data_IF_585658015999
#
_entry.id   IF_585658015999
#
_cell.length_a   1.000
_cell.length_b   1.000
_cell.length_c   1.000
_cell.angle_alpha   90.00
_cell.angle_beta   90.00
_cell.angle_gamma   90.00
#
_symmetry.space_group_name_H-M   'P 1'
#
loop_
_entity.id
_entity.type
_entity.pdbx_description
1 polymer ?
#
# COMPACT_ATOMS: atom_id res chain seq x y z
N UNK A 1 5.29 17.11 13.87
CA UNK A 1 6.44 16.03 14.37
C UNK A 1 6.71 15.36 13.48
N UNK A 2 7.57 15.38 12.10
CA UNK A 2 7.88 14.30 10.78
C UNK A 2 9.55 13.69 10.99
N UNK A 3 9.32 12.49 9.80
CA UNK A 3 10.75 12.25 9.61
C UNK A 3 10.88 11.69 8.38
N UNK A 4 11.73 12.65 7.73
CA UNK A 4 12.12 11.74 6.37
C UNK A 4 12.70 10.84 5.91
N UNK A 5 12.12 10.34 4.84
CA UNK A 5 12.41 9.14 3.91
C UNK A 5 12.69 9.18 2.45
N UNK A 6 13.16 7.91 2.10
CA UNK A 6 13.38 7.92 0.63
C UNK A 6 13.25 6.38 0.20
N UNK A 7 12.86 5.68 -0.93
CA UNK A 7 13.20 4.84 -1.64
C UNK A 7 14.36 4.41 -0.88
N UNK A 8 15.95 5.26 -2.24
CA UNK A 8 16.94 4.88 -2.24
C UNK A 8 17.86 6.30 -1.82
N UNK A 9 19.00 5.95 -1.56
CA UNK A 9 20.14 7.37 -1.38
C UNK A 9 20.97 7.06 -1.88
N UNK A 10 22.33 8.10 -2.27
CA UNK A 10 23.03 8.11 -2.19
C UNK A 10 24.35 7.14 -1.33
N UNK A 11 24.90 5.97 -1.45
CA UNK A 11 25.36 5.43 -0.16
C UNK A 11 26.91 5.93 -0.01
N UNK A 12 27.70 6.24 -1.80
CA UNK A 12 29.17 5.93 -1.83
C UNK A 12 29.64 7.34 -1.16
N UNK A 13 28.49 8.07 -1.00
CA UNK A 13 29.05 9.11 -0.25
C UNK A 13 28.93 10.08 1.58
N UNK A 14 29.48 9.72 2.12
CA UNK A 14 29.88 10.29 2.90
C UNK A 14 29.47 11.93 3.18
N UNK A 15 29.71 12.87 2.21
CA UNK A 15 29.82 14.39 1.89
C UNK A 15 28.46 14.56 3.02
N UNK A 16 28.80 15.25 4.42
CA UNK A 16 27.85 15.96 5.39
C UNK A 16 27.17 16.27 5.31
N UNK A 17 26.70 16.94 3.70
CA UNK A 17 25.69 17.84 3.29
C UNK A 17 24.88 16.72 2.66
N UNK A 18 24.97 15.78 2.32
CA UNK A 18 24.10 14.49 1.67
C UNK A 18 23.17 13.65 2.59
N UNK A 19 22.25 14.18 3.18
CA UNK A 19 22.05 13.49 4.24
C UNK A 19 20.07 13.42 3.87
N UNK A 20 19.16 12.09 3.95
CA UNK A 20 18.01 12.85 4.43
C UNK A 20 17.66 13.38 5.41
N UNK A 21 17.96 13.71 6.62
CA UNK A 21 17.22 14.60 7.58
C UNK A 21 17.30 15.52 7.17
N UNK A 22 18.08 16.51 6.25
CA UNK A 22 17.96 18.16 5.78
C UNK A 22 16.81 18.03 4.95
N UNK A 23 16.22 16.86 4.23
CA UNK A 23 14.89 17.98 3.37
C UNK A 23 13.71 17.91 4.66
N UNK A 24 13.89 17.67 6.12
CA UNK A 24 12.81 18.37 6.87
C UNK A 24 13.68 18.89 8.25
N UNK A 25 14.51 19.51 7.67
CA UNK A 25 15.47 20.40 8.63
C UNK A 25 14.41 22.04 9.15
N UNK A 26 13.33 22.58 7.75
CA UNK A 26 13.13 23.71 8.03
C UNK A 26 13.57 24.84 7.38
N UNK A 27 15.15 24.69 6.55
CA UNK A 27 15.75 25.47 5.68
C UNK A 27 16.03 25.26 4.65
N UNK A 28 15.45 26.34 3.54
CA UNK A 28 15.52 26.31 2.20
C UNK A 28 17.15 26.41 1.51
N UNK A 29 18.10 26.39 2.63
CA UNK A 29 19.18 26.80 1.93
C UNK A 29 19.74 25.29 1.09
N UNK A 30 20.50 25.52 0.34
CA UNK A 30 21.71 24.34 -0.04
C UNK A 30 22.57 23.66 0.81
N UNK A 31 22.97 23.81 1.98
CA UNK A 31 23.86 23.38 2.50
C UNK A 31 23.84 21.83 3.33
N UNK A 32 22.51 21.90 3.33
CA UNK A 32 22.33 20.26 3.20
C UNK A 32 21.19 19.96 2.10
N UNK A 33 21.35 18.38 1.48
CA UNK A 33 20.28 17.99 0.92
C UNK A 33 19.81 16.14 0.86
N UNK A 34 19.20 16.24 0.25
CA UNK A 34 19.23 14.79 0.15
C UNK A 34 19.45 13.88 -1.34
N UNK A 35 19.74 13.10 -1.74
CA UNK A 35 20.43 12.94 -3.10
C UNK A 35 20.96 11.44 -3.11
N UNK A 36 19.96 10.74 -4.76
CA UNK A 36 20.46 9.68 -5.03
C UNK A 36 21.32 9.51 -6.46
N UNK A 37 22.07 10.60 -6.53
CA UNK A 37 22.94 10.54 -7.62
C UNK A 37 24.17 9.65 -7.35
N UNK A 38 24.43 8.98 -8.57
CA UNK A 38 25.39 7.79 -8.53
C UNK A 38 26.15 8.10 -10.27
N UNK A 39 26.97 7.70 -10.12
CA UNK A 39 28.28 7.54 -11.32
C UNK A 39 27.42 6.67 -12.54
N UNK A 40 26.75 5.10 -11.86
CA UNK A 40 25.67 4.40 -12.50
C UNK A 40 24.60 4.54 -12.29
N UNK A 41 23.33 5.55 -12.83
CA UNK A 41 22.29 5.57 -12.17
C UNK A 41 21.16 4.28 -12.52
N UNK A 42 20.99 3.91 -11.27
CA UNK A 42 20.37 2.38 -11.68
C UNK A 42 18.63 2.63 -11.98
N UNK A 43 18.25 3.79 -10.89
CA UNK A 43 16.43 4.40 -10.95
C UNK A 43 16.24 5.28 -11.65
N UNK A 44 15.44 5.30 -12.77
CA UNK A 44 15.11 6.33 -13.07
C UNK A 44 13.67 7.32 -12.37
N UNK A 45 13.29 6.35 -11.35
CA UNK A 45 12.22 6.78 -10.36
C UNK A 45 12.75 6.40 -9.44
N UNK A 46 12.31 7.41 -8.23
CA UNK A 46 12.83 7.83 -6.82
C UNK A 46 11.57 7.95 -6.16
N UNK A 47 11.61 7.93 -5.16
CA UNK A 47 10.90 8.70 -4.00
C UNK A 47 11.02 9.41 -2.61
N UNK A 48 10.78 10.27 -2.47
CA UNK A 48 11.06 10.84 -1.27
C UNK A 48 9.96 11.34 -0.30
N UNK A 49 10.04 11.27 0.94
CA UNK A 49 8.64 12.08 1.76
C UNK A 49 8.99 11.97 3.32
N UNK A 50 7.68 12.24 3.62
CA UNK A 50 7.60 12.27 5.46
C UNK A 50 7.10 11.59 5.91
N UNK A 51 7.42 11.00 6.97
CA UNK A 51 6.06 10.26 7.99
C UNK A 51 5.95 10.92 9.13
N UNK A 52 4.95 10.77 9.30
CA UNK A 52 4.13 11.89 10.49
C UNK A 52 3.98 10.94 11.84
N UNK A 53 4.33 12.08 12.72
CA UNK A 53 4.56 11.17 14.19
C UNK A 53 3.53 12.52 15.30
N UNK A 54 3.22 12.24 16.71
CA UNK A 54 2.30 12.75 17.38
C UNK A 54 3.02 12.01 18.49
N UNK A 55 3.69 12.84 19.47
CA UNK A 55 4.18 11.88 20.56
C UNK A 55 5.17 11.02 20.40
N UNK A 56 6.04 11.19 19.65
CA UNK A 56 7.20 10.26 18.85
C UNK A 56 6.53 8.90 18.17
N UNK A 57 5.20 8.80 18.13
CA UNK A 57 4.49 7.93 17.49
C UNK A 57 4.17 8.15 15.85
N UNK A 58 3.85 7.07 15.01
CA UNK A 58 2.93 7.05 13.67
C UNK A 58 1.91 7.56 14.23
N UNK A 59 1.34 8.95 13.51
CA UNK A 59 -0.20 9.06 13.51
C UNK A 59 -0.26 9.70 12.07
N UNK A 60 -1.44 9.94 11.62
CA UNK A 60 -2.32 10.52 11.08
C UNK A 60 -2.17 12.58 11.17
N UNK A 61 -1.99 12.54 10.10
CA UNK A 61 -2.10 14.05 10.31
C UNK A 61 -2.81 14.26 8.77
N UNK A 62 -3.31 15.55 9.02
CA UNK A 62 -4.30 16.52 8.13
C UNK A 62 -3.73 17.40 7.35
N UNK A 63 -2.78 17.07 6.20
CA UNK A 63 -2.22 17.34 5.15
C UNK A 63 -3.30 18.21 3.98
N UNK A 64 -2.68 19.75 3.59
CA UNK A 64 -3.46 20.05 2.57
C UNK A 64 -2.42 20.89 1.70
N UNK A 65 -1.07 21.01 1.90
CA UNK A 65 0.13 21.27 1.14
C UNK A 65 1.12 20.91 1.79
N UNK A 66 2.07 20.79 0.21
CA UNK A 66 3.47 20.86 1.19
C UNK A 66 4.41 21.68 -0.32
N UNK A 67 5.40 21.60 0.22
CA UNK A 67 6.51 22.44 -0.48
C UNK A 67 7.69 21.90 -0.20
N UNK A 68 7.90 21.99 -1.75
CA UNK A 68 9.61 21.39 -2.19
C UNK A 68 10.40 22.52 -2.91
N UNK A 69 11.80 21.76 -2.34
CA UNK A 69 12.82 22.60 -3.08
C UNK A 69 13.64 21.48 -3.72
N UNK A 70 13.93 21.37 -4.62
CA UNK A 70 14.85 20.88 -5.39
C UNK A 70 16.19 21.25 -5.87
N UNK A 71 17.40 20.98 -5.81
CA UNK A 71 18.91 21.31 -6.16
C UNK A 71 19.41 20.96 -7.22
N UNK A 72 20.02 21.80 -7.79
CA UNK A 72 20.60 21.14 -9.25
C UNK A 72 22.40 21.68 -9.63
N UNK A 73 23.07 20.74 -9.87
CA UNK A 73 24.29 21.11 -10.18
C UNK A 73 24.36 20.23 -11.80
N UNK A 74 25.74 19.91 -11.36
CA UNK A 74 26.41 19.18 -13.25
C UNK A 74 25.41 17.99 -13.07
N UNK A 75 25.19 16.89 -11.93
CA UNK A 75 24.39 15.87 -11.87
C UNK A 75 23.58 15.73 -11.44
N UNK A 76 22.79 16.77 -11.20
CA UNK A 76 21.34 16.56 -10.16
C UNK A 76 20.31 17.73 -11.18
N UNK A 77 19.52 17.77 -11.36
CA UNK A 77 18.23 18.83 -11.33
C UNK A 77 17.03 18.53 -11.12
N UNK A 78 16.27 19.32 -11.02
CA UNK A 78 13.94 19.15 -10.79
C UNK A 78 13.73 18.13 -11.22
N UNK A 79 12.99 16.88 -11.15
CA UNK A 79 12.26 15.86 -11.89
C UNK A 79 11.61 16.55 -13.28
N UNK A 80 12.14 16.05 -14.17
CA UNK A 80 10.97 15.52 -15.08
C UNK A 80 9.66 15.50 -15.61
N UNK A 81 9.21 14.57 -13.91
CA UNK A 81 7.49 14.50 -13.86
C UNK A 81 7.74 14.10 -11.97
N UNK A 82 6.63 14.59 -11.37
CA UNK A 82 6.37 13.94 -10.22
C UNK A 82 4.71 13.56 -10.10
N UNK A 83 4.61 12.82 -8.98
CA UNK A 83 3.45 12.24 -8.39
C UNK A 83 3.63 12.80 -6.98
N UNK A 84 2.87 13.10 -6.40
CA UNK A 84 2.60 13.03 -4.80
C UNK A 84 1.64 12.40 -4.51
N UNK A 85 2.02 11.53 -3.49
CA UNK A 85 1.02 10.47 -3.16
C UNK A 85 0.88 10.27 -1.20
N UNK A 86 0.23 9.89 -1.35
CA UNK A 86 -0.08 9.57 0.75
C UNK A 86 -0.29 7.96 0.62
N UNK A 87 0.01 7.74 1.60
CA UNK A 87 -0.17 6.65 1.92
C UNK A 87 -1.46 6.19 2.81
N UNK A 88 -2.03 4.71 1.99
CA UNK A 88 -3.46 4.27 2.32
C UNK A 88 -3.17 2.82 2.57
N UNK A 89 -1.87 2.04 3.30
CA UNK A 89 -1.95 0.99 3.10
C UNK A 89 -1.86 0.69 4.86
N UNK A 90 -1.38 -1.03 5.38
CA UNK A 90 -1.65 -0.73 6.54
C UNK A 90 -0.47 -0.40 7.34
N UNK A 91 -1.16 -0.51 9.12
CA UNK A 91 0.04 0.21 9.62
C UNK A 91 1.45 -0.16 9.35
N UNK A 92 2.35 0.29 9.85
CA UNK A 92 3.56 0.12 9.77
C UNK A 92 4.62 0.56 11.33
N UNK A 93 5.87 0.16 11.07
CA UNK A 93 6.93 0.84 12.22
C UNK A 93 8.04 1.10 11.68
N UNK A 94 8.54 2.18 11.71
CA UNK A 94 9.53 2.82 11.07
C UNK A 94 10.57 1.79 11.13
N UNK A 95 11.06 1.86 10.32
CA UNK A 95 12.30 0.78 10.62
C UNK A 95 13.54 1.56 10.22
N UNK A 96 15.06 1.09 11.04
CA UNK A 96 15.97 2.14 11.18
C UNK A 96 16.25 2.43 10.22
N UNK A 97 15.91 1.87 8.44
CA UNK A 97 16.84 1.99 7.71
C UNK A 97 15.46 2.65 6.40
N UNK A 98 14.93 3.62 7.12
CA UNK A 98 13.38 4.28 6.27
C UNK A 98 13.88 4.83 4.91
N UNK A 99 15.05 5.21 5.19
CA UNK A 99 16.08 6.59 4.14
C UNK A 99 16.55 5.44 2.68
N UNK A 100 16.29 3.97 2.97
CA UNK A 100 16.31 3.26 2.02
C UNK A 100 15.36 1.86 1.61
N UNK A 101 14.23 2.08 2.05
CA UNK A 101 13.39 1.17 2.22
C UNK A 101 12.82 0.58 0.82
N UNK A 102 13.56 0.18 -0.41
CA UNK A 102 13.67 -0.33 -1.26
C UNK A 102 14.47 -1.30 -0.96
N UNK A 103 15.64 -1.30 -0.07
CA UNK A 103 16.50 -2.46 0.20
C UNK A 103 15.70 -3.60 0.79
N UNK A 104 14.56 -3.05 1.42
CA UNK A 104 13.99 -3.92 1.94
C UNK A 104 12.78 -5.00 1.22
N UNK A 105 12.63 -5.72 0.97
CA UNK A 105 11.80 -6.13 -0.37
C UNK A 105 10.30 -6.14 0.57
N UNK A 106 9.76 -6.42 2.02
CA UNK A 106 9.16 -6.65 2.38
C UNK A 106 8.41 -5.57 3.13
N UNK A 107 8.88 -3.85 3.10
CA UNK A 107 8.40 -2.62 3.22
C UNK A 107 7.49 -2.60 2.54
N UNK A 108 6.31 -2.15 3.49
CA UNK A 108 5.24 -1.52 2.80
C UNK A 108 5.09 -0.58 1.71
N UNK A 109 5.53 0.42 1.75
CA UNK A 109 6.11 1.16 0.65
C UNK A 109 6.59 1.00 -0.28
N UNK A 110 7.06 -0.13 -0.43
CA UNK A 110 7.63 -0.72 -1.92
C UNK A 110 6.22 -1.49 -2.41
N UNK A 111 5.08 -1.50 -2.27
CA UNK A 111 3.54 -1.83 -2.52
C UNK A 111 3.46 -0.82 -3.29
N UNK A 112 2.86 -0.41 -4.58
CA UNK A 112 2.03 0.12 -5.03
C UNK A 112 0.90 0.41 -5.09
N UNK A 113 0.09 -0.29 -4.33
CA UNK A 113 -1.55 -0.11 -3.75
C UNK A 113 -1.47 0.26 -2.72
N UNK A 114 -0.30 0.03 -1.64
CA UNK A 114 -0.50 0.99 -0.30
C UNK A 114 -0.11 3.04 -0.90
N UNK A 115 0.06 3.06 -1.25
CA UNK A 115 0.22 4.27 -2.30
C UNK A 115 -1.35 5.15 -2.95
N UNK A 116 -1.88 6.28 -2.78
CA UNK A 116 -2.87 6.89 -3.26
C UNK A 116 -2.17 8.15 -3.85
N UNK A 117 -2.61 8.55 -5.35
CA UNK A 117 -1.93 9.81 -5.81
C UNK A 117 -2.70 11.00 -5.35
N UNK A 118 -2.29 12.24 -5.38
CA UNK A 118 -3.20 13.29 -4.66
C UNK A 118 -3.05 14.48 -5.95
N UNK A 119 -4.27 14.82 -5.95
CA UNK A 119 -4.23 15.46 -7.25
C UNK A 119 -4.26 17.11 -6.64
N UNK A 120 -3.00 18.06 -6.98
CA UNK A 120 -2.93 18.91 -6.81
C UNK A 120 -2.36 20.30 -8.04
N UNK A 121 -2.55 21.39 -7.51
CA UNK A 121 -2.33 22.95 -8.22
C UNK A 121 -0.84 23.00 -7.80
N UNK A 122 0.08 23.31 -8.69
CA UNK A 122 1.61 23.49 -7.94
C UNK A 122 1.60 25.13 -8.27
N UNK A 123 2.53 25.94 -7.53
CA UNK A 123 2.74 26.95 -7.72
C UNK A 123 3.42 27.85 -8.61
N UNK A 124 4.14 26.85 -9.75
CA UNK A 124 4.98 26.69 -10.90
C UNK A 124 5.17 25.72 -11.09
N UNK A 125 6.69 25.92 -12.27
CA UNK A 125 7.00 24.62 -12.83
C UNK A 125 8.04 24.07 -11.97
N UNK A 126 7.92 22.93 -12.33
CA UNK A 126 9.32 22.11 -11.66
C UNK A 126 10.55 22.22 -12.27
N UNK A 127 11.12 23.06 -11.38
CA UNK A 127 12.34 24.20 -11.48
C UNK A 127 13.40 23.60 -10.07
N UNK A 128 14.63 24.21 -10.02
CA UNK A 128 15.56 23.89 -8.83
C UNK A 128 15.57 25.55 -8.65
N UNK A 129 16.41 25.60 -6.90
CA UNK A 129 16.42 26.79 -6.58
C UNK A 129 15.81 27.45 -5.46
N UNK A 130 14.76 27.05 -5.83
CA UNK A 130 13.38 27.57 -5.17
C UNK A 130 12.05 26.56 -4.51
N UNK A 131 11.40 26.85 -3.47
CA UNK A 131 10.40 26.46 -3.32
C UNK A 131 9.46 26.75 -4.11
N UNK A 132 9.03 25.19 -4.53
CA UNK A 132 7.41 24.98 -5.32
C UNK A 132 6.24 24.71 -4.13
N UNK A 133 5.30 25.16 -4.07
CA UNK A 133 3.95 24.86 -3.37
C UNK A 133 3.60 24.20 -4.23
N UNK A 134 2.82 22.86 -3.70
CA UNK A 134 2.03 22.11 -3.85
C UNK A 134 0.63 21.83 -3.25
N UNK A 135 -0.86 22.68 -3.40
CA UNK A 135 -2.02 22.86 -3.11
C UNK A 135 -2.93 21.76 -3.41
N UNK A 136 -3.46 21.08 -2.27
CA UNK A 136 -4.35 19.89 -2.94
C UNK A 136 -5.21 20.02 -1.74
N UNK A 137 -6.40 19.62 -1.85
CA UNK A 137 -7.05 19.20 -0.88
C UNK A 137 -7.13 18.64 0.07
N UNK A 138 -7.15 18.89 1.55
CA UNK A 138 -6.71 18.11 2.85
C UNK A 138 -6.92 16.50 2.66
N UNK A 139 -5.93 15.48 2.73
CA UNK A 139 -5.90 14.29 2.69
C UNK A 139 -5.63 14.25 4.42
N UNK A 140 -5.79 12.70 5.16
CA UNK A 140 -5.40 12.50 6.28
C UNK A 140 -4.65 11.26 5.71
N UNK A 141 -3.14 11.44 6.79
CA UNK A 141 -2.05 10.36 6.32
C UNK A 141 -1.41 10.23 7.01
N UNK A 142 -0.71 9.04 7.06
CA UNK A 142 0.65 8.75 8.12
C UNK A 142 1.85 8.91 7.51
N UNK A 143 1.31 9.29 6.21
CA UNK A 143 2.82 9.40 5.02
C UNK A 143 2.22 9.93 3.50
N UNK A 144 3.77 11.31 3.24
CA UNK A 144 3.12 11.73 2.34
C UNK A 144 4.26 11.21 1.23
N UNK A 145 4.21 11.13 0.29
CA UNK A 145 5.79 11.23 -0.63
C UNK A 145 5.39 11.58 -2.27
N UNK A 146 6.66 12.36 -2.80
CA UNK A 146 6.99 12.92 -4.20
C UNK A 146 7.86 11.77 -4.69
N UNK A 147 7.22 10.79 -5.70
CA UNK A 147 7.45 9.89 -6.53
C UNK A 147 8.09 10.67 -7.65
N UNK A 148 9.28 10.64 -8.69
CA UNK A 148 9.83 11.85 -9.18
C UNK A 148 10.33 10.89 -10.24
N UNK A 149 10.39 11.02 -11.52
CA UNK A 149 11.04 11.11 -12.62
C UNK A 149 11.85 11.76 -12.92
N UNK A 150 13.43 11.22 -12.68
CA UNK A 150 14.84 12.16 -12.84
C UNK A 150 15.06 12.46 -14.39
N UNK A 151 15.36 13.67 -14.86
CA UNK A 151 15.81 14.08 -16.24
C UNK A 151 16.81 12.93 -17.10
N UNK A 152 16.59 12.73 -18.20
CA UNK A 152 17.34 11.46 -18.57
C UNK A 152 19.22 12.43 -18.66
N UNK A 153 19.25 13.67 -19.12
CA UNK A 153 20.36 14.30 -18.81
C UNK A 153 21.37 14.15 -17.49
N UNK A 154 20.24 13.85 -16.35
CA UNK A 154 20.84 13.91 -14.82
C UNK A 154 21.21 12.36 -14.42
N UNK A 155 22.38 12.46 -13.50
CA UNK A 155 22.58 11.34 -12.84
C UNK A 155 22.00 10.98 -11.65
N UNK A 156 20.86 11.78 -11.37
CA UNK A 156 20.36 11.73 -9.78
C UNK A 156 19.61 12.74 -9.94
N UNK A 157 18.28 12.61 -8.54
CA UNK A 157 18.01 13.65 -7.90
C UNK A 157 18.23 13.98 -6.69
N UNK A 158 18.44 16.04 -6.62
CA UNK A 158 18.52 16.29 -5.04
C UNK A 158 17.19 17.03 -4.29
N UNK A 159 16.81 16.63 -3.21
CA UNK A 159 16.13 17.85 -2.34
C UNK A 159 16.57 18.46 -1.54
N UNK A 160 16.51 19.70 -1.49
CA UNK A 160 16.93 20.62 -0.27
C UNK A 160 15.86 20.07 0.74
N UNK A 161 14.46 20.70 0.29
CA UNK A 161 13.61 20.65 1.60
C UNK A 161 11.98 20.22 1.08
N UNK A 162 11.62 19.06 2.20
CA UNK A 162 10.00 18.77 1.83
C UNK A 162 9.64 19.23 2.97
N UNK A 163 8.58 20.18 3.23
CA UNK A 163 7.85 20.81 4.12
C UNK A 163 6.50 20.35 3.75
N UNK A 164 5.53 19.41 4.72
CA UNK A 164 4.20 19.35 4.80
C UNK A 164 3.76 20.51 5.75
N UNK A 165 2.27 20.89 4.98
CA UNK A 165 1.75 21.62 6.43
C UNK A 165 0.26 21.24 6.53
N UNK A 166 -0.14 21.37 7.78
CA UNK A 166 -0.91 20.95 8.23
C UNK A 166 -2.04 21.91 7.64
N UNK A 167 -3.31 21.12 6.87
CA UNK A 167 -4.28 21.80 6.64
C UNK A 167 -4.80 22.22 8.20
N UNK A 168 -5.26 23.58 8.51
CA UNK A 168 -5.95 23.65 9.73
C UNK A 168 -7.06 23.34 9.95
N UNK A 169 -7.67 22.37 10.97
CA UNK A 169 -8.98 22.21 11.10
C UNK A 169 -9.95 22.41 10.67
N UNK A 170 -10.01 21.93 8.95
CA UNK A 170 -10.95 21.78 8.10
C UNK A 170 -11.85 20.77 8.47
N UNK A 171 -13.06 21.27 8.60
CA UNK A 171 -14.47 20.70 8.95
C UNK A 171 -13.87 18.99 9.31
N UNK A 172 -14.24 18.25 10.39
CA UNK A 172 -14.45 17.17 11.36
C UNK A 172 -14.18 16.38 10.20
N UNK A 173 -13.51 15.21 9.57
CA UNK A 173 -14.26 14.24 8.41
C UNK A 173 -14.83 13.83 9.19
N UNK A 174 -16.18 13.42 9.20
CA UNK A 174 -16.80 12.77 9.63
C UNK A 174 -16.54 11.13 9.22
N UNK A 175 -16.04 10.22 10.58
CA UNK A 175 -15.34 8.85 10.43
C UNK A 175 -16.86 7.97 9.64
N UNK A 176 -17.22 7.67 8.90
CA UNK A 176 -18.12 7.31 8.02
C UNK A 176 -17.53 5.47 8.70
N UNK A 177 -19.13 4.75 9.11
CA UNK A 177 -19.22 4.27 9.54
C UNK A 177 -20.19 2.51 8.38
N UNK A 178 -19.20 1.85 8.77
CA UNK A 178 -20.21 0.46 8.17
C UNK A 178 -21.39 -0.30 8.90
N UNK A 179 -22.10 -0.73 8.22
CA UNK A 179 -23.56 -1.46 8.30
C UNK A 179 -22.91 -2.65 7.36
N UNK A 180 -22.65 -3.93 8.03
CA UNK A 180 -22.54 -5.48 7.67
C UNK A 180 -23.71 -6.40 7.22
N UNK A 181 -23.87 -6.94 6.07
CA UNK A 181 -24.68 -7.60 6.25
C UNK A 181 -24.50 -9.14 5.62
N UNK A 182 -25.16 -10.12 6.20
CA UNK A 182 -24.70 -11.42 5.42
C UNK A 182 -25.76 -12.26 5.48
N UNK A 183 -25.81 -12.96 3.78
CA UNK A 183 -26.97 -13.19 3.72
C UNK A 183 -28.29 -12.60 3.52
N UNK A 184 -28.13 -11.16 3.67
CA UNK A 184 -29.66 -10.27 3.88
C UNK A 184 -29.70 -10.44 4.87
N UNK A 185 -28.65 -10.71 6.41
CA UNK A 185 -29.30 -10.35 7.44
C UNK A 185 -28.05 -9.40 8.03
N UNK A 186 -28.09 -8.58 9.00
CA UNK A 186 -27.06 -7.87 9.84
C UNK A 186 -26.48 -8.88 10.61
N UNK A 187 -25.33 -8.03 10.30
CA UNK A 187 -23.65 -9.04 11.15
C UNK A 187 -24.65 -8.62 12.36
N UNK A 188 -24.51 -10.56 13.32
CA UNK A 188 -24.96 -9.89 14.71
C UNK A 188 -23.51 -9.41 15.80
N UNK A 189 -24.03 -8.90 16.96
CA UNK A 189 -22.52 -8.23 17.51
C UNK A 189 -21.51 -7.78 16.91
N UNK A 190 -22.19 -6.64 15.73
CA UNK A 190 -21.13 -6.22 15.16
C UNK A 190 -20.43 -4.63 16.06
N UNK A 191 -19.23 -4.91 15.81
CA UNK A 191 -18.63 -3.72 17.13
C UNK A 191 -17.61 -3.23 15.76
N UNK A 192 -18.03 -1.98 15.48
CA UNK A 192 -16.99 -1.40 14.80
C UNK A 192 -15.49 -1.22 15.39
N UNK A 193 -14.75 -1.27 16.11
CA UNK A 193 -13.44 -1.66 16.76
C UNK A 193 -12.63 -3.07 16.32
N UNK A 194 -13.78 -3.76 16.11
CA UNK A 194 -13.35 -5.39 15.94
C UNK A 194 -13.10 -5.83 14.33
N UNK A 195 -11.83 -5.43 13.70
CA UNK A 195 -11.85 -6.19 12.55
C UNK A 195 -11.99 -7.62 11.67
N UNK A 196 -11.45 -8.29 12.59
CA UNK A 196 -11.97 -9.56 12.26
C UNK A 196 -12.63 -10.76 13.05
N UNK A 197 -13.69 -11.06 11.93
CA UNK A 197 -14.82 -11.76 12.45
C UNK A 197 -14.43 -13.16 11.80
N UNK A 198 -15.01 -14.14 12.78
CA UNK A 198 -15.37 -15.26 12.16
C UNK A 198 -16.64 -16.24 12.29
N UNK A 199 -16.96 -16.37 11.21
CA UNK A 199 -18.79 -16.60 10.95
C UNK A 199 -19.35 -17.63 10.52
N UNK A 200 -19.82 -18.78 10.82
CA UNK A 200 -21.06 -19.35 10.46
C UNK A 200 -21.70 -19.33 9.30
N UNK A 201 -20.90 -20.17 8.03
CA UNK A 201 -21.63 -19.86 6.74
C UNK A 201 -22.97 -20.89 6.53
N UNK A 202 -24.20 -20.33 6.66
CA UNK A 202 -25.36 -21.06 6.13
C UNK A 202 -25.09 -21.60 4.38
N UNK A 203 -24.66 -20.93 3.68
CA UNK A 203 -24.00 -21.55 2.63
C UNK A 203 -23.01 -21.76 1.84
N UNK A 204 -22.29 -22.25 0.97
CA UNK A 204 -21.01 -22.45 0.24
C UNK A 204 -20.54 -21.20 -0.39
N UNK A 205 -21.57 -20.00 -0.30
CA UNK A 205 -20.91 -18.62 -0.79
C UNK A 205 -21.66 -17.80 -0.02
N UNK A 206 -21.52 -17.27 0.95
CA UNK A 206 -22.19 -16.79 1.52
C UNK A 206 -22.15 -15.21 1.02
N UNK A 207 -23.33 -14.47 0.79
CA UNK A 207 -23.49 -13.04 0.64
C UNK A 207 -23.73 -12.06 1.24
N UNK A 208 -22.13 -11.32 0.90
CA UNK A 208 -21.83 -10.24 1.89
C UNK A 208 -22.06 -9.13 1.15
N UNK A 209 -22.68 -7.92 2.35
CA UNK A 209 -22.92 -6.63 1.38
C UNK A 209 -22.73 -6.03 2.63
N UNK A 210 -22.53 -4.52 2.17
CA UNK A 210 -22.51 -3.43 3.28
C UNK A 210 -22.63 -2.28 3.00
N UNK A 211 -23.22 -1.56 3.68
CA UNK A 211 -23.58 0.22 3.96
C UNK A 211 -22.81 0.85 4.40
N UNK A 212 -22.64 2.53 4.43
CA UNK A 212 -21.93 3.06 5.17
C UNK A 212 -23.07 4.13 4.86
N UNK A 213 -22.60 4.69 6.85
CA UNK A 213 -23.60 6.29 7.15
C UNK A 213 -22.19 7.13 6.58
N UNK A 214 -22.97 8.43 6.18
CA UNK A 214 -22.09 9.55 5.97
C UNK A 214 -21.32 9.38 4.79
N UNK A 215 -20.87 10.70 4.01
CA UNK A 215 -20.20 10.34 2.30
C UNK A 215 -19.07 9.57 2.17
N UNK A 216 -18.66 8.48 3.08
CA UNK A 216 -17.77 7.54 2.95
C UNK A 216 -18.51 6.65 1.74
N UNK A 217 -17.48 5.61 1.06
CA UNK A 217 -17.74 4.48 0.10
C UNK A 217 -17.45 3.14 0.95
N UNK A 218 -18.46 1.74 0.96
CA UNK A 218 -18.18 0.68 1.06
C UNK A 218 -17.52 -0.34 -0.39
N UNK A 219 -16.81 -0.81 0.04
CA UNK A 219 -15.86 -1.99 -1.10
C UNK A 219 -16.18 -3.32 -0.59
N UNK A 220 -16.96 -4.60 -1.06
CA UNK A 220 -16.82 -5.79 -0.64
C UNK A 220 -16.15 -6.24 -1.70
N UNK A 221 -15.17 -6.96 -1.01
CA UNK A 221 -14.50 -7.87 -2.13
C UNK A 221 -14.52 -9.41 -1.76
N UNK A 222 -15.21 -10.14 -2.12
CA UNK A 222 -15.25 -11.34 -2.32
C UNK A 222 -14.63 -12.36 -3.08
N UNK A 223 -13.48 -13.25 -2.44
CA UNK A 223 -12.61 -13.81 -2.53
C UNK A 223 -13.08 -14.98 -3.40
N UNK A 224 -14.06 -15.88 -3.60
CA UNK A 224 -14.35 -16.63 -4.31
C UNK A 224 -14.05 -18.08 -3.95
N UNK A 225 -13.47 -18.19 -2.70
CA UNK A 225 -13.08 -18.92 -1.91
C UNK A 225 -13.58 -18.95 -0.90
N UNK A 226 -14.08 -20.45 -0.06
CA UNK A 226 -14.45 -19.74 2.18
C UNK A 226 -12.81 -19.77 2.58
N UNK A 227 -11.87 -20.37 1.80
CA UNK A 227 -10.45 -20.34 2.69
C UNK A 227 -9.90 -18.83 2.89
N UNK A 228 -10.45 -17.68 2.41
CA UNK A 228 -10.08 -16.60 2.37
C UNK A 228 -10.79 -15.89 2.83
N UNK A 229 -10.74 -14.65 3.73
CA UNK A 229 -11.69 -13.87 4.47
C UNK A 229 -12.35 -12.68 2.77
N UNK A 230 -14.18 -12.58 3.44
CA UNK A 230 -14.65 -11.41 2.52
C UNK A 230 -13.85 -10.13 3.20
N UNK A 231 -13.13 -9.40 2.38
CA UNK A 231 -12.99 -8.03 2.93
C UNK A 231 -13.73 -6.84 2.42
N UNK A 232 -14.49 -6.40 3.90
CA UNK A 232 -15.40 -4.91 3.51
C UNK A 232 -14.19 -4.26 4.04
N UNK A 233 -13.91 -2.68 2.82
CA UNK A 233 -13.18 -1.58 3.06
C UNK A 233 -14.12 -0.36 3.13
N UNK A 234 -13.81 -0.28 4.70
CA UNK A 234 -14.65 1.47 4.44
C UNK A 234 -13.64 2.55 4.10
N UNK A 235 -14.21 3.45 3.07
CA UNK A 235 -13.31 4.29 2.43
C UNK A 235 -14.23 5.72 3.00
N UNK A 236 -13.21 7.05 2.96
CA UNK A 236 -13.73 7.97 2.99
C UNK A 236 -14.16 8.69 2.48
N UNK A 237 -15.03 9.86 1.84
CA UNK A 237 -15.35 10.77 0.95
C UNK A 237 -13.67 11.53 0.17
N UNK A 238 -12.50 11.54 0.59
CA UNK A 238 -11.44 12.26 0.34
C UNK A 238 -10.83 10.52 0.25
N UNK A 239 -10.96 9.25 -0.41
CA UNK A 239 -10.72 8.23 -0.86
C UNK A 239 -9.58 7.65 0.22
N UNK A 240 -9.65 7.94 1.33
CA UNK A 240 -8.51 7.24 2.38
C UNK A 240 -9.65 5.97 2.63
N UNK A 241 -8.70 4.74 3.50
CA UNK A 241 -9.27 3.38 3.93
C UNK A 241 -9.32 3.90 5.21
N UNK A 242 -10.42 3.97 5.54
CA UNK A 242 -10.53 4.35 7.05
C UNK A 242 -10.62 2.94 8.08
N UNK A 243 -11.09 1.68 7.67
CA UNK A 243 -11.15 0.45 8.32
C UNK A 243 -11.34 -0.64 7.00
N UNK A 244 -10.55 -1.84 7.35
CA UNK A 244 -10.75 -3.23 6.62
C UNK A 244 -11.50 -4.13 7.59
N UNK A 245 -12.23 -4.64 7.26
CA UNK A 245 -12.86 -6.12 8.34
C UNK A 245 -13.10 -6.99 7.17
N UNK A 246 -12.12 -7.94 7.64
CA UNK A 246 -12.16 -9.36 7.41
C UNK A 246 -12.76 -10.56 8.19
N UNK A 247 -13.90 -10.96 7.38
CA UNK A 247 -15.03 -12.22 7.23
C UNK A 247 -14.48 -13.36 7.20
N UNK A 248 -14.25 -14.17 8.10
CA UNK A 248 -13.88 -15.65 7.95
C UNK A 248 -14.75 -16.38 7.92
N UNK A 249 -15.01 -17.20 6.90
CA UNK A 249 -16.37 -18.25 6.98
C UNK A 249 -16.09 -19.27 7.30
N UNK A 250 -16.29 -20.35 8.59
CA UNK A 250 -16.32 -21.74 8.79
C UNK A 250 -17.98 -22.29 8.05
N UNK A 251 -17.40 -23.44 7.15
CA UNK A 251 -18.76 -24.15 6.37
C UNK A 251 -19.10 -24.67 7.92
N UNK A 252 -20.66 -24.82 7.72
CA UNK A 252 -21.19 -25.33 9.00
C UNK A 252 -21.82 -26.97 8.32
N UNK A 253 -20.63 -28.45 7.28
CA UNK A 253 -20.78 -28.91 7.03
C UNK A 253 -20.31 -29.79 8.23
N UNK A 254 -20.78 -29.44 9.35
CA UNK A 254 -21.27 -30.93 10.12
C UNK A 254 -22.20 -31.43 10.05
N UNK A 255 -22.80 -32.12 9.04
CA UNK A 255 -23.94 -33.08 9.31
C UNK A 255 -23.41 -33.79 9.73
N UNK A 256 -23.68 -33.70 11.14
CA UNK A 256 -23.72 -34.63 12.01
C UNK A 256 -24.45 -36.25 10.56
N UNK A 257 -23.67 -37.40 10.21
CA UNK A 257 -24.55 -37.77 9.43
C UNK A 257 -25.57 -38.54 10.40
N UNK A 258 -26.85 -38.30 10.18
CA UNK A 258 -28.14 -39.44 10.60
C UNK A 258 -27.57 -40.89 9.65
N UNK A 259 -28.36 -41.59 10.68
CA UNK A 259 -27.96 -43.05 10.26
C UNK A 259 -27.79 -43.89 9.22
N UNK A 260 -29.20 -42.97 8.86
CA UNK A 260 -29.16 -43.14 6.96
C UNK A 260 -28.01 -43.40 6.14
N UNK A 261 -27.05 -41.83 6.73
CA UNK A 261 -25.81 -41.46 5.51
C UNK A 261 -24.17 -42.40 5.90
N UNK A 262 -24.89 -43.06 7.32
CA UNK A 262 -23.37 -43.36 7.13
C UNK A 262 -22.91 -45.07 6.21
N UNK A 263 -24.05 -45.24 5.66
CA UNK A 263 -23.59 -46.36 4.62
C UNK A 263 -23.10 -46.16 3.74
N UNK A 264 -23.48 -44.59 2.95
CA UNK A 264 -23.10 -44.05 1.82
C UNK A 264 -21.19 -43.90 1.67
N UNK A 265 -21.05 -43.38 3.20
CA UNK A 265 -19.60 -43.07 2.99
C UNK A 265 -18.57 -44.17 3.28
N UNK A 266 -19.23 -45.57 3.44
CA UNK A 266 -18.68 -46.92 3.23
C UNK A 266 -18.33 -47.81 1.81
N UNK A 267 -19.54 -47.05 1.15
CA UNK A 267 -19.42 -47.52 -0.06
C UNK A 267 -19.24 -46.79 -1.66
N UNK A 268 -18.07 -45.46 -0.90
CA UNK A 268 -17.53 -44.76 -1.78
C UNK A 268 -16.43 -45.53 -1.81
N UNK A 269 -16.20 -46.41 -3.09
CA UNK A 269 -14.85 -47.37 -3.78
C UNK A 269 -13.55 -46.06 -3.75
N UNK A 270 -12.55 -46.17 -2.41
CA UNK A 270 -11.82 -45.90 -2.37
C UNK A 270 -11.07 -45.80 -3.71
N UNK A 271 -11.12 -44.33 -4.51
CA UNK A 271 -10.65 -44.19 -5.83
C UNK A 271 -8.62 -44.41 -5.27
N UNK A 272 -8.75 -46.00 -5.69
CA UNK A 272 -7.26 -46.63 -6.11
C UNK A 272 -6.39 -45.56 -6.67
N UNK A 273 -5.94 -44.33 -6.68
CA UNK A 273 -5.05 -43.84 -7.32
C UNK A 273 -4.39 -44.47 -7.39
N UNK A 274 -3.83 -45.32 -9.01
CA UNK A 274 -2.94 -45.97 -9.11
C UNK A 274 -1.45 -45.40 -8.54
N UNK A 275 -0.93 -45.57 -7.45
CA UNK A 275 0.42 -45.19 -7.32
C UNK A 275 1.53 -45.49 -8.10
N UNK A 276 1.23 -46.38 -8.95
CA UNK A 276 2.54 -46.18 -10.13
C UNK A 276 2.90 -45.17 -11.04
N UNK A 277 3.50 -44.11 -11.04
CA UNK A 277 3.55 -42.85 -12.12
C UNK A 277 3.85 -44.05 -13.44
N UNK A 278 3.50 -43.22 -14.56
CA UNK A 278 3.89 -44.00 -15.57
C UNK A 278 5.12 -43.14 -15.97
N UNK A 279 5.28 -44.09 -16.94
CA UNK A 279 6.80 -43.91 -17.44
C UNK A 279 7.01 -42.62 -18.06
N UNK A 280 7.66 -41.55 -17.93
CA UNK A 280 8.10 -40.13 -18.75
C UNK A 280 7.86 -40.57 -20.11
N UNK A 281 8.12 -42.04 -20.40
CA UNK A 281 7.98 -41.96 -22.40
C UNK A 281 6.67 -41.62 -22.20
N UNK A 282 5.63 -42.51 -21.87
CA UNK A 282 4.03 -42.64 -21.86
C UNK A 282 3.00 -41.26 -21.26
N UNK A 283 3.91 -40.67 -20.42
CA UNK A 283 3.09 -39.30 -20.24
C UNK A 283 3.22 -37.93 -21.32
N UNK A 284 4.47 -38.09 -22.25
CA UNK A 284 5.42 -37.32 -23.10
C UNK A 284 4.47 -38.39 -24.63
N UNK A 285 3.73 -39.21 -24.63
CA UNK A 285 3.27 -39.58 -25.86
C UNK A 285 1.68 -39.24 -25.57
N UNK A 286 1.11 -38.74 -24.18
CA UNK A 286 -0.15 -38.64 -24.23
C UNK A 286 -0.29 -37.26 -24.13
N UNK A 287 0.79 -36.38 -23.93
CA UNK A 287 0.59 -34.66 -23.64
C UNK A 287 2.02 -34.28 -24.85
N UNK A 288 1.90 -34.46 -26.23
CA UNK A 288 3.42 -33.98 -26.70
C UNK A 288 3.54 -32.60 -26.37
N UNK A 289 2.77 -32.00 -25.75
CA UNK A 289 3.33 -30.20 -25.42
C UNK A 289 4.34 -30.44 -24.23
N UNK A 290 4.01 -31.15 -23.51
CA UNK A 290 5.74 -31.58 -22.60
C UNK A 290 6.60 -31.31 -23.18
N UNK A 291 6.70 -31.95 -24.31
CA UNK A 291 8.17 -32.54 -24.43
C UNK A 291 8.72 -30.54 -25.25
N UNK A 292 7.94 -29.69 -25.33
CA UNK A 292 8.41 -28.90 -25.98
C UNK A 292 9.12 -27.60 -25.07
N UNK A 293 8.91 -28.02 -24.31
CA UNK A 293 9.08 -27.08 -22.57
C UNK A 293 10.48 -27.80 -22.16
N UNK A 294 11.42 -28.98 -22.36
CA UNK A 294 12.73 -29.34 -22.15
C UNK A 294 13.90 -29.34 -23.18
N UNK A 295 13.37 -28.13 -24.33
CA UNK A 295 14.30 -28.23 -25.26
C UNK A 295 15.43 -26.71 -25.22
N UNK A 296 14.95 -25.65 -23.54
CA UNK A 296 15.71 -24.96 -23.45
C UNK A 296 16.79 -24.83 -22.34
#
# INVERSE_FOLDING_TARGET
>A
DSKAFASTTNDTQAASHDRIFYINDGKYNEDGRWTNWSRTPKNQETSVGLVFKKDGKIASQSIGKVAIQFFKDSGTDAPEKMVLERYIGPAFTEPSTISRYEENADHPFNKAENWASIPYKASGELVAGKPIEFNFEPVQTTAIRARMTRKATTNGLAVVEFTAYSAGKGAEVETPSATISVDGKALENFDPNVTDYTLTAMSSQPKVTATTSGHGVVTVVNPGSTNLPTLVRLISKDGNLVKEYRLHFKTAFQTTPTEGVKNLVAETPSLEIEKTPLPFKEVIRENPELAQGQRR
#
